data_IF_370813411572
#
_entry.id   IF_370813411572
#
_cell.length_a   1.000
_cell.length_b   1.000
_cell.length_c   1.000
_cell.angle_alpha   90.00
_cell.angle_beta   90.00
_cell.angle_gamma   90.00
#
_symmetry.space_group_name_H-M   'P 1'
#
loop_
_entity.id
_entity.type
_entity.pdbx_description
1 polymer ?
#
# COMPACT_ATOMS: atom_id res chain seq x y z
N UNK A 1 -21.98 14.52 -1.93
CA UNK A 1 -22.19 13.23 -1.30
C UNK A 1 -22.18 12.35 -0.19
N UNK A 2 -20.99 12.30 0.91
CA UNK A 2 -20.78 12.01 2.31
C UNK A 2 -21.93 12.43 3.04
N UNK A 3 -22.22 14.05 2.96
CA UNK A 3 -23.25 15.06 3.68
C UNK A 3 -24.38 14.28 3.58
N UNK A 4 -24.97 13.87 1.83
CA UNK A 4 -25.85 12.93 1.18
C UNK A 4 -26.06 11.84 1.76
N UNK A 5 -25.22 10.86 2.39
CA UNK A 5 -25.40 9.64 3.12
C UNK A 5 -25.36 8.23 1.46
N UNK A 6 -24.70 8.92 0.39
CA UNK A 6 -24.68 8.28 -0.77
C UNK A 6 -23.76 7.31 0.15
N UNK A 7 -23.32 6.46 0.84
CA UNK A 7 -22.03 5.49 0.98
C UNK A 7 -21.48 5.03 -0.09
N UNK A 8 -22.61 3.99 -0.64
CA UNK A 8 -21.65 3.22 -1.66
C UNK A 8 -20.85 4.22 -2.91
N UNK A 9 -21.82 4.60 -3.30
CA UNK A 9 -21.23 5.67 -4.01
C UNK A 9 -19.47 6.38 -3.79
N UNK A 10 -19.57 6.93 -2.38
CA UNK A 10 -18.30 7.43 -1.89
C UNK A 10 -17.15 6.07 -1.95
N UNK A 11 -17.64 4.99 -1.34
CA UNK A 11 -16.97 3.72 -1.21
C UNK A 11 -16.06 3.54 -2.23
N UNK A 12 -17.16 3.61 -3.77
CA UNK A 12 -16.74 2.65 -4.46
C UNK A 12 -15.94 4.12 -5.80
N UNK A 13 -16.01 4.93 -5.02
CA UNK A 13 -15.22 6.14 -5.89
C UNK A 13 -13.18 6.06 -5.82
N UNK A 14 -12.89 6.86 -6.59
CA UNK A 14 -11.23 6.58 -7.05
C UNK A 14 -10.97 8.08 -6.30
N UNK A 15 -11.47 8.67 -5.53
CA UNK A 15 -10.58 10.27 -4.71
C UNK A 15 -10.24 9.49 -3.96
N UNK A 16 -10.69 8.77 -2.73
CA UNK A 16 -9.78 8.14 -1.46
C UNK A 16 -8.14 7.39 -1.69
N UNK A 17 -7.88 6.54 -2.90
CA UNK A 17 -7.05 6.25 -3.58
C UNK A 17 -5.86 7.08 -4.09
N UNK A 18 -6.42 8.49 -4.42
CA UNK A 18 -5.56 9.21 -4.94
C UNK A 18 -4.81 10.19 -4.25
N UNK A 19 -5.33 10.07 -2.98
CA UNK A 19 -4.42 10.64 -1.84
C UNK A 19 -2.80 10.35 -1.27
N UNK A 20 -2.16 11.05 -1.72
CA UNK A 20 -1.06 11.08 -1.50
C UNK A 20 -0.38 11.23 -0.26
N UNK A 21 -1.04 11.68 1.05
CA UNK A 21 -0.52 12.11 2.28
C UNK A 21 0.25 13.40 2.18
N UNK A 22 -0.34 14.33 1.38
CA UNK A 22 0.70 15.52 1.17
C UNK A 22 0.05 16.42 2.15
N UNK A 23 -0.99 16.35 2.95
CA UNK A 23 -1.55 17.19 3.95
C UNK A 23 -1.98 18.78 3.71
N UNK A 24 -1.84 19.06 2.61
CA UNK A 24 -2.12 20.40 2.28
C UNK A 24 -3.30 20.77 2.10
N UNK A 25 -5.16 20.13 1.75
CA UNK A 25 -5.89 19.57 2.21
C UNK A 25 -6.32 20.42 3.99
N UNK A 26 -5.58 19.49 4.78
CA UNK A 26 -5.61 20.08 6.45
C UNK A 26 -5.21 21.55 6.34
N UNK A 27 -3.77 21.38 6.11
CA UNK A 27 -3.37 23.09 6.62
C UNK A 27 -4.23 24.02 6.08
N UNK A 28 -4.74 23.97 4.78
CA UNK A 28 -5.25 25.20 3.83
C UNK A 28 -6.96 25.13 4.54
N UNK A 29 -7.71 23.96 4.79
CA UNK A 29 -8.78 23.94 5.56
C UNK A 29 -9.08 25.25 6.64
N UNK A 30 -10.20 26.08 6.29
CA UNK A 30 -10.37 27.31 7.15
C UNK A 30 -11.21 27.14 8.33
N UNK A 31 -11.57 25.74 7.86
CA UNK A 31 -12.75 24.66 8.93
C UNK A 31 -12.24 23.93 9.74
N UNK A 32 -10.93 23.82 9.59
CA UNK A 32 -10.30 23.03 10.30
C UNK A 32 -10.16 20.80 10.59
N UNK A 33 -10.80 20.99 9.34
CA UNK A 33 -11.21 19.55 8.86
C UNK A 33 -9.99 18.36 8.56
N UNK A 34 -9.90 17.64 9.52
CA UNK A 34 -8.87 16.40 9.05
C UNK A 34 -9.32 15.50 7.94
N UNK A 35 -9.48 16.40 6.84
CA UNK A 35 -9.35 15.80 5.27
C UNK A 35 -8.82 14.77 4.83
N UNK A 36 -7.09 14.41 5.16
CA UNK A 36 -6.51 13.61 4.92
C UNK A 36 -6.74 12.04 5.95
N UNK A 37 -7.16 12.24 7.11
CA UNK A 37 -7.99 11.30 8.10
C UNK A 37 -8.44 10.90 7.53
N UNK A 38 -9.37 11.64 7.18
CA UNK A 38 -11.01 11.02 6.54
C UNK A 38 -10.80 10.10 5.37
N UNK A 39 -9.98 10.77 4.32
CA UNK A 39 -9.50 9.74 2.95
C UNK A 39 -8.75 8.22 3.48
N UNK A 40 -8.16 8.49 4.25
CA UNK A 40 -7.38 7.21 4.53
C UNK A 40 -8.79 6.24 5.27
N UNK A 41 -9.31 6.89 6.31
CA UNK A 41 -10.26 6.13 6.99
C UNK A 41 -11.48 5.60 5.74
N UNK A 42 -11.96 6.31 5.34
CA UNK A 42 -12.96 5.56 4.24
C UNK A 42 -11.97 4.57 3.33
N UNK A 43 -10.98 5.17 2.92
CA UNK A 43 -10.11 3.58 2.19
C UNK A 43 -10.08 2.27 2.89
N UNK A 44 -10.01 2.44 3.68
CA UNK A 44 -9.63 1.68 5.32
C UNK A 44 -11.36 1.07 5.50
N UNK A 45 -12.39 1.57 5.33
CA UNK A 45 -13.49 1.48 5.66
C UNK A 45 -13.93 0.37 4.59
N UNK A 46 -13.66 0.96 3.20
CA UNK A 46 -14.20 0.27 1.66
C UNK A 46 -13.20 -0.81 1.57
N UNK A 47 -12.34 -1.35 2.04
CA UNK A 47 -11.40 -2.47 1.96
C UNK A 47 -11.97 -3.06 2.83
N UNK A 48 -12.03 -2.69 3.95
CA UNK A 48 -13.06 -3.96 5.04
C UNK A 48 -14.35 -4.41 4.16
N UNK A 49 -15.63 -3.75 3.81
CA UNK A 49 -16.23 -4.12 3.19
C UNK A 49 -16.52 -4.46 1.90
N UNK A 50 -14.60 -4.99 1.91
CA UNK A 50 -14.69 -5.52 0.19
C UNK A 50 -15.52 -4.55 -1.05
N UNK A 51 -15.94 -3.12 -0.81
CA UNK A 51 -16.47 -2.09 -1.70
C UNK A 51 -15.79 -1.27 -2.76
N UNK A 52 -14.54 -1.86 -2.36
CA UNK A 52 -13.69 -1.03 -3.19
C UNK A 52 -13.80 -1.15 -4.78
N UNK A 53 -13.14 -0.49 -5.70
CA UNK A 53 -12.95 -0.14 -7.04
C UNK A 53 -11.73 -1.11 -7.44
N UNK A 54 -12.16 -2.07 -8.53
CA UNK A 54 -11.03 -3.30 -8.92
C UNK A 54 -10.08 -2.95 -9.49
N UNK A 55 -9.45 -3.70 -9.45
CA UNK A 55 -7.61 -3.19 -10.54
C UNK A 55 -7.21 -1.59 -9.70
N UNK A 56 -7.23 -0.92 -8.84
CA UNK A 56 -6.77 0.07 -8.39
C UNK A 56 -5.16 0.03 -7.80
N UNK A 57 -4.06 0.81 -8.65
CA UNK A 57 -3.00 0.09 -8.52
C UNK A 57 -2.41 0.86 -7.42
N UNK A 58 -2.95 1.78 -6.75
CA UNK A 58 -2.35 2.45 -5.29
C UNK A 58 -2.77 1.21 -4.20
N UNK A 59 -4.48 0.57 -4.45
CA UNK A 59 -4.77 -0.44 -3.42
C UNK A 59 -3.92 -1.58 -3.59
N UNK A 60 -2.92 -1.73 -4.69
CA UNK A 60 -2.31 -3.20 -4.72
C UNK A 60 -1.01 -3.10 -4.39
N UNK A 61 -0.13 -1.96 -4.94
CA UNK A 61 0.74 -1.42 -4.52
C UNK A 61 0.78 -1.44 -3.03
N UNK A 62 -0.24 -0.95 -2.10
CA UNK A 62 -0.27 -0.73 -0.48
C UNK A 62 -0.27 -2.32 -0.03
N UNK A 63 -1.14 -3.10 -1.16
CA UNK A 63 -1.12 -4.81 -0.55
C UNK A 63 0.18 -5.56 -0.57
N UNK A 64 0.44 -5.56 -1.68
CA UNK A 64 2.45 -6.13 -1.72
C UNK A 64 3.11 -5.19 -0.99
N UNK A 65 2.93 -4.36 -0.27
CA UNK A 65 4.23 -3.58 0.53
C UNK A 65 3.89 -3.83 1.93
N UNK A 66 2.77 -4.30 1.96
CA UNK A 66 2.15 -4.76 3.89
C UNK A 66 2.76 -6.05 3.68
N UNK A 67 2.23 -6.97 2.39
CA UNK A 67 2.50 -8.46 2.50
C UNK A 67 4.02 -8.67 2.46
N UNK A 68 4.59 -8.22 2.23
CA UNK A 68 6.27 -8.02 2.26
C UNK A 68 6.62 -7.48 3.38
N UNK A 69 6.56 -6.55 3.96
CA UNK A 69 6.86 -5.62 5.25
C UNK A 69 6.07 -6.53 6.50
N UNK A 70 5.26 -7.46 6.17
CA UNK A 70 4.21 -8.30 7.42
C UNK A 70 5.27 -9.98 7.40
N UNK A 71 5.78 -10.33 6.15
CA UNK A 71 6.19 -11.42 6.19
C UNK A 71 8.00 -11.47 6.73
N UNK A 72 8.51 -10.37 6.56
CA UNK A 72 10.10 -10.08 5.94
C UNK A 72 10.21 -9.29 7.16
N UNK A 73 9.26 -8.66 7.90
CA UNK A 73 9.30 -7.23 9.03
C UNK A 73 10.84 -6.10 8.35
N UNK A 74 10.59 -6.05 6.92
CA UNK A 74 11.15 -4.99 6.45
C UNK A 74 10.93 -5.20 4.49
N UNK A 75 10.64 -3.78 4.02
CA UNK A 75 10.50 -4.39 2.53
C UNK A 75 11.74 -4.50 1.79
N UNK A 76 11.87 -5.56 0.70
CA UNK A 76 12.00 -5.75 0.01
C UNK A 76 12.34 -5.18 -1.43
N UNK A 77 13.06 -3.92 -1.79
CA UNK A 77 12.30 -3.10 -2.72
C UNK A 77 12.84 -3.59 -4.05
N UNK A 78 13.37 -4.52 -4.57
CA UNK A 78 13.53 -5.06 -5.97
C UNK A 78 12.42 -6.16 -6.09
N UNK A 79 12.18 -6.91 -4.66
CA UNK A 79 11.17 -7.98 -4.83
C UNK A 79 9.69 -7.24 -4.94
N UNK A 80 9.74 -6.01 -4.15
CA UNK A 80 8.36 -5.09 -4.69
C UNK A 80 8.15 -4.33 -5.64
N UNK A 81 8.97 -4.30 -6.33
CA UNK A 81 9.13 -3.79 -7.76
C UNK A 81 8.78 -4.43 -8.50
N UNK A 82 9.51 -5.94 -8.84
CA UNK A 82 9.22 -7.23 -9.81
C UNK A 82 8.03 -7.26 -9.60
N UNK A 83 7.20 -7.91 -8.18
CA UNK A 83 5.70 -7.99 -8.33
C UNK A 83 4.63 -7.29 -8.65
N UNK A 84 5.45 -6.00 -8.22
CA UNK A 84 4.10 -4.96 -9.08
C UNK A 84 4.11 -4.85 -10.53
N UNK A 85 5.24 -4.59 -11.16
CA UNK A 85 5.26 -4.65 -12.73
C UNK A 85 5.23 -5.77 -13.51
N UNK A 86 5.15 -7.32 -12.73
CA UNK A 86 4.42 -8.35 -13.21
C UNK A 86 2.51 -8.61 -12.41
N UNK A 87 2.70 -8.02 -12.05
CA UNK A 87 1.20 -7.74 -11.58
C UNK A 87 -0.56 -7.92 -11.99
N UNK A 88 -0.11 -7.11 -13.31
CA UNK A 88 -0.64 -7.03 -14.64
C UNK A 88 -0.94 -7.71 -15.27
N UNK A 89 -0.15 -9.23 -15.31
CA UNK A 89 0.24 -10.48 -16.69
C UNK A 89 1.50 -9.92 -16.84
N UNK A 90 2.37 -11.08 -17.65
CA UNK A 90 3.74 -11.14 -17.78
C UNK A 90 4.11 -10.63 -18.78
N UNK A 91 3.35 -10.21 -19.75
CA UNK A 91 3.12 -9.70 -21.14
C UNK A 91 3.39 -8.26 -20.69
N UNK A 92 2.52 -7.64 -20.05
CA UNK A 92 2.44 -6.45 -19.93
C UNK A 92 4.14 -5.75 -18.65
N UNK A 93 4.06 -6.95 -17.88
CA UNK A 93 5.31 -6.86 -17.10
C UNK A 93 6.67 -7.15 -17.49
N UNK A 94 6.63 -7.50 -18.51
CA UNK A 94 8.14 -7.29 -20.19
C UNK A 94 8.10 -6.34 -20.67
N UNK A 95 7.15 -5.97 -21.39
CA UNK A 95 7.33 -4.51 -21.88
C UNK A 95 7.75 -3.79 -20.81
N UNK A 96 7.28 -3.15 -19.76
CA UNK A 96 7.63 -2.04 -18.85
C UNK A 96 9.32 -2.20 -18.27
N UNK A 97 9.62 -3.55 -18.29
CA UNK A 97 10.48 -4.00 -18.00
C UNK A 97 11.98 -3.96 -19.13
N UNK A 98 11.44 -4.11 -20.51
CA UNK A 98 12.28 -3.69 -21.32
C UNK A 98 12.35 -2.06 -21.52
N UNK A 99 11.03 -1.54 -21.64
CA UNK A 99 11.10 -0.03 -21.30
C UNK A 99 12.36 0.62 -20.20
N UNK A 100 12.43 0.41 -18.64
CA UNK A 100 13.23 0.66 -17.85
C UNK A 100 14.43 -0.13 -18.09
N UNK A 101 14.71 -0.50 -19.14
CA UNK A 101 15.76 -1.65 -18.79
C UNK A 101 17.30 -0.55 -18.84
N UNK A 102 17.04 0.60 -19.28
CA UNK A 102 18.03 1.87 -19.73
C UNK A 102 18.74 2.16 -18.38
N UNK A 103 17.28 2.50 -17.63
CA UNK A 103 17.17 2.83 -15.61
C UNK A 103 17.92 1.90 -15.19
N UNK A 104 17.44 0.72 -15.58
CA UNK A 104 17.46 -0.61 -14.31
C UNK A 104 19.16 -0.97 -14.69
N UNK A 105 19.93 -1.16 -15.84
CA UNK A 105 21.48 -1.05 -16.61
C UNK A 105 22.52 0.18 -15.71
N UNK A 106 21.35 1.48 -15.70
CA UNK A 106 22.54 2.68 -14.58
C UNK A 106 22.19 2.32 -13.14
N UNK A 107 21.27 2.05 -12.85
CA UNK A 107 21.70 1.59 -11.53
C UNK A 107 22.61 0.36 -10.81
N UNK A 108 22.28 -0.27 -11.74
CA UNK A 108 23.40 -1.65 -11.85
C UNK A 108 24.81 -1.20 -11.56
N UNK A 109 25.50 -0.30 -12.59
CA UNK A 109 26.39 0.49 -13.21
C UNK A 109 27.13 1.12 -11.90
N UNK A 110 25.81 2.12 -11.04
CA UNK A 110 26.40 2.80 -10.26
C UNK A 110 25.84 1.96 -8.85
N UNK A 111 26.03 0.84 -8.84
CA UNK A 111 25.92 0.04 -7.13
C UNK A 111 25.24 0.14 -6.74
N UNK A 112 23.79 0.88 -7.22
CA UNK A 112 22.31 1.30 -6.42
C UNK A 112 21.74 -0.03 -6.28
N UNK A 113 21.90 -1.34 -7.51
CA UNK A 113 20.95 -2.59 -7.09
C UNK A 113 21.73 -3.67 -7.11
N UNK A 114 21.90 -4.38 -5.56
CA UNK A 114 22.53 -5.56 -5.15
C UNK A 114 21.45 -6.55 -5.80
N UNK A 115 21.69 -7.63 -6.29
CA UNK A 115 21.45 -8.83 -7.19
C UNK A 115 21.08 -9.54 -5.74
N UNK A 116 22.19 -9.68 -5.15
CA UNK A 116 21.84 -10.02 -3.73
C UNK A 116 21.04 -9.92 -2.81
N UNK A 117 19.96 -8.62 -2.79
CA UNK A 117 19.01 -8.30 -2.23
C UNK A 117 17.77 -8.98 -2.94
N UNK A 118 17.63 -9.39 -4.05
CA UNK A 118 16.73 -9.94 -4.65
C UNK A 118 16.37 -11.66 -4.13
N UNK A 119 17.46 -12.45 -3.70
CA UNK A 119 17.68 -13.61 -3.43
C UNK A 119 17.51 -13.83 -1.67
N UNK A 120 18.12 -12.37 -0.94
CA UNK A 120 18.05 -12.44 0.42
C UNK A 120 18.10 -11.52 0.65
N UNK A 121 16.85 -10.71 0.99
CA UNK A 121 16.53 -9.66 1.50
C UNK A 121 16.68 -9.77 2.67
N UNK A 122 17.13 -8.26 3.22
CA UNK A 122 17.64 -8.30 4.78
C UNK A 122 15.89 -8.40 5.39
N UNK A 123 15.82 -9.30 6.41
CA UNK A 123 15.06 -9.76 7.59
C UNK A 123 15.57 -9.19 9.01
N UNK A 124 14.16 -9.24 9.39
CA UNK A 124 14.63 -8.26 10.88
C UNK A 124 15.02 -9.88 11.87
N UNK A 125 15.93 -9.32 12.65
CA UNK A 125 16.63 -10.37 13.74
C UNK A 125 15.89 -11.24 14.07
N UNK A 126 14.60 -10.42 14.88
CA UNK A 126 13.39 -11.19 15.30
C UNK A 126 12.16 -11.32 14.92
N UNK A 127 12.21 -12.52 13.87
CA UNK A 127 10.78 -12.39 13.33
C UNK A 127 9.81 -12.99 13.43
N UNK A 128 10.27 -13.87 14.91
CA UNK A 128 8.85 -14.51 15.59
C UNK A 128 8.34 -13.69 16.24
N UNK A 129 9.20 -12.52 16.89
CA UNK A 129 8.50 -11.74 17.88
C UNK A 129 8.09 -10.33 17.06
N UNK A 130 8.66 -10.48 15.62
CA UNK A 130 7.62 -8.87 14.79
C UNK A 130 6.34 -9.78 14.46
N UNK A 131 5.92 -10.84 13.98
CA UNK A 131 4.77 -11.74 13.58
C UNK A 131 4.39 -11.87 14.89
N UNK A 132 4.42 -11.68 15.85
CA UNK A 132 3.55 -11.89 17.09
C UNK A 132 2.90 -10.86 17.15
N UNK A 133 4.15 -9.31 17.38
CA UNK A 133 3.58 -8.14 17.27
C UNK A 133 2.32 -7.87 16.30
N UNK A 134 2.74 -8.00 15.26
CA UNK A 134 1.61 -7.82 13.96
C UNK A 134 0.01 -8.47 14.27
N UNK A 135 0.04 -9.81 14.81
CA UNK A 135 -0.88 -10.49 14.95
C UNK A 135 -1.52 -9.66 16.32
N UNK A 136 -0.74 -9.63 17.45
CA UNK A 136 -1.27 -8.92 18.82
C UNK A 136 -2.16 -7.36 17.86
N UNK A 137 -1.36 -6.86 17.19
CA UNK A 137 -2.02 -5.69 16.74
C UNK A 137 -3.22 -5.68 16.28
N UNK A 138 -3.16 -6.83 15.14
CA UNK A 138 -4.63 -6.68 14.27
C UNK A 138 -5.83 -7.59 15.31
N UNK A 139 -5.27 -8.74 16.41
CA UNK A 139 -6.33 -8.50 17.00
C UNK A 139 -6.93 -7.92 18.04
N UNK A 140 -6.64 -6.48 18.50
CA UNK A 140 -6.66 -5.43 19.21
C UNK A 140 -7.83 -4.38 18.28
N UNK A 141 -7.14 -4.23 16.71
CA UNK A 141 -7.68 -3.39 15.92
C UNK A 141 -8.83 -4.25 15.68
N UNK A 142 -9.08 -5.96 15.42
CA UNK A 142 -10.46 -5.93 15.49
C UNK A 142 -11.38 -6.12 16.51
N UNK A 143 -10.89 -6.37 17.86
CA UNK A 143 -11.79 -6.17 19.17
C UNK A 143 -12.28 -4.57 19.61
N UNK A 144 -11.46 -3.75 18.53
CA UNK A 144 -11.97 -2.26 19.19
C UNK A 144 -13.17 -2.08 17.88
N UNK A 145 -13.24 -2.35 16.73
CA UNK A 145 -14.40 -2.75 15.74
C UNK A 145 -15.48 -2.86 16.32
N UNK A 146 -15.44 -4.09 16.71
CA UNK A 146 -16.48 -4.86 17.32
C UNK A 146 -17.17 -4.12 18.60
N UNK A 147 -16.35 -3.03 19.34
CA UNK A 147 -16.76 -2.34 20.74
C UNK A 147 -17.37 -1.16 19.75
N UNK A 148 -17.11 -0.54 18.79
CA UNK A 148 -17.20 0.50 17.57
C UNK A 148 -18.71 0.70 17.12
N UNK A 149 -19.32 -1.14 16.82
CA UNK A 149 -20.40 -1.10 16.44
C UNK A 149 -21.98 -1.13 17.52
#
# INVERSE_FOLDING_TARGET
MIRAGKRDEVLQSTSMWMCTSCYNCIVRCPRELPITHIMHGLAHYATRLGIEPKGQPTRQFAQLFWDNLAKNGRVNELWLGVNLYFMNGLVEGIKVALGMAGIGLGMLKAGRLSLKELVGGHTVKDKKGFQAMIKKAQELEAARVDNAQ
#
